data_IF_384445082656
#
_entry.id   IF_384445082656
#
_cell.length_a   1.000
_cell.length_b   1.000
_cell.length_c   1.000
_cell.angle_alpha   90.00
_cell.angle_beta   90.00
_cell.angle_gamma   90.00
#
_symmetry.space_group_name_H-M   'P 1'
#
loop_
_entity.id
_entity.type
_entity.pdbx_description
1 polymer ?
#
# COMPACT_ATOMS: atom_id res chain seq x y z
N UNK A 1 -29.42 -10.00 3.72
CA UNK A 1 -29.41 -10.65 1.99
C UNK A 1 -27.77 -10.94 2.59
N UNK A 2 -27.43 -11.68 3.12
CA UNK A 2 -26.29 -11.41 4.04
C UNK A 2 -25.14 -12.47 3.68
N UNK A 3 -24.47 -12.03 3.08
CA UNK A 3 -22.49 -12.36 3.48
C UNK A 3 -21.74 -13.15 1.96
N UNK A 4 -22.61 -12.61 0.41
CA UNK A 4 -21.92 -13.24 -0.29
C UNK A 4 -20.34 -13.34 -0.69
N UNK A 5 -20.12 -12.21 -0.44
CA UNK A 5 -18.32 -12.01 -0.42
C UNK A 5 -17.99 -11.11 0.23
N UNK A 6 -16.53 -11.00 0.31
CA UNK A 6 -15.35 -10.18 0.74
C UNK A 6 -14.84 -9.19 -0.23
N UNK A 7 -13.44 -8.40 -0.15
CA UNK A 7 -13.53 -7.38 -0.79
C UNK A 7 -13.91 -7.53 -2.50
N UNK A 8 -13.73 -6.91 -3.40
CA UNK A 8 -13.64 -6.94 -4.70
C UNK A 8 -14.73 -7.84 -5.46
N UNK A 9 -13.90 -8.07 -6.73
CA UNK A 9 -14.86 -9.17 -7.58
C UNK A 9 -14.39 -10.15 -7.70
N UNK A 10 -14.95 -11.33 -8.34
CA UNK A 10 -14.67 -12.61 -8.43
C UNK A 10 -13.90 -13.06 -10.12
N UNK A 11 -13.41 -12.30 -10.78
CA UNK A 11 -13.10 -11.92 -11.60
C UNK A 11 -13.09 -10.59 -12.47
N UNK A 12 -11.82 -10.68 -13.74
CA UNK A 12 -11.51 -9.46 -14.22
C UNK A 12 -12.85 -8.89 -14.94
N UNK A 13 -14.15 -10.20 -15.42
CA UNK A 13 -15.45 -9.32 -16.23
C UNK A 13 -15.98 -8.81 -15.08
N UNK A 14 -16.10 -9.21 -13.47
CA UNK A 14 -17.12 -8.53 -12.73
C UNK A 14 -16.56 -7.72 -12.60
N UNK A 15 -15.09 -7.06 -12.28
CA UNK A 15 -14.92 -5.77 -12.33
C UNK A 15 -14.82 -5.03 -13.06
N UNK A 16 -14.60 -5.22 -14.39
CA UNK A 16 -15.12 -4.15 -15.49
C UNK A 16 -16.61 -3.63 -15.25
N UNK A 17 -17.55 -4.81 -14.82
CA UNK A 17 -18.97 -4.22 -14.48
C UNK A 17 -19.50 -3.17 -13.10
N UNK A 18 -18.26 -2.89 -12.41
CA UNK A 18 -18.18 -2.52 -11.23
C UNK A 18 -18.95 -1.00 -11.48
N UNK A 19 -19.39 -0.45 -10.73
CA UNK A 19 -19.77 1.31 -11.04
C UNK A 19 -18.29 1.87 -10.79
N UNK A 20 -18.38 2.98 -11.36
CA UNK A 20 -16.83 3.87 -11.58
C UNK A 20 -16.74 4.39 -10.16
N UNK A 21 -15.33 4.48 -10.05
CA UNK A 21 -15.01 5.48 -9.00
C UNK A 21 -15.32 6.69 -9.10
N UNK A 22 -15.44 7.25 -7.56
CA UNK A 22 -15.85 8.24 -7.07
C UNK A 22 -14.63 9.46 -6.24
N UNK A 23 -14.05 8.82 -6.10
CA UNK A 23 -12.43 9.66 -5.45
C UNK A 23 -11.72 8.66 -6.33
N UNK A 24 -10.01 9.47 -6.24
CA UNK A 24 -8.82 9.19 -6.60
C UNK A 24 -8.08 9.80 -5.11
N UNK A 25 -7.39 8.64 -4.65
CA UNK A 25 -6.54 9.19 -4.04
C UNK A 25 -4.48 8.79 -4.65
N UNK A 26 -4.40 10.02 -4.44
CA UNK A 26 -2.45 9.59 -5.20
C UNK A 26 -1.75 10.35 -4.12
N UNK A 27 -0.21 9.80 -4.35
CA UNK A 27 0.70 10.80 -3.82
C UNK A 27 1.10 11.66 -4.86
N UNK A 28 1.59 12.79 -3.62
CA UNK A 28 2.65 13.64 -4.28
C UNK A 28 3.78 14.12 -3.04
N UNK A 29 4.68 14.75 -3.74
CA UNK A 29 6.02 14.47 -3.27
C UNK A 29 6.65 16.21 -3.45
N UNK A 30 7.53 16.42 -2.24
CA UNK A 30 8.05 17.55 -2.14
C UNK A 30 9.87 17.23 -2.09
N UNK A 31 9.85 15.95 -1.77
CA UNK A 31 11.26 15.39 -1.79
C UNK A 31 11.99 15.38 -3.32
N UNK A 32 12.88 15.68 -2.88
CA UNK A 32 13.55 16.11 -4.21
C UNK A 32 13.32 17.20 -5.09
N UNK A 33 12.43 18.60 -4.57
CA UNK A 33 11.77 20.07 -5.08
C UNK A 33 12.74 21.12 -4.53
N UNK A 34 13.70 20.45 -3.31
CA UNK A 34 13.94 21.44 -2.60
C UNK A 34 13.07 22.37 -1.46
N UNK A 35 11.75 21.58 -1.82
CA UNK A 35 11.13 22.36 -0.65
C UNK A 35 10.75 21.88 0.88
N UNK A 36 11.30 21.99 1.81
CA UNK A 36 11.40 21.13 3.12
C UNK A 36 9.55 21.51 3.83
N UNK A 37 9.02 20.12 3.26
CA UNK A 37 7.45 19.83 3.31
C UNK A 37 7.49 18.66 3.24
N UNK A 38 6.36 17.82 4.25
CA UNK A 38 5.97 16.94 4.19
C UNK A 38 5.64 16.14 3.03
N UNK A 39 5.74 15.05 2.65
CA UNK A 39 4.68 14.32 1.15
C UNK A 39 3.78 14.01 1.66
N UNK A 40 2.61 13.99 0.68
CA UNK A 40 1.12 13.96 1.26
C UNK A 40 0.55 12.89 0.59
N UNK A 41 -0.62 12.50 0.86
CA UNK A 41 -1.72 11.38 -0.01
C UNK A 41 -3.07 12.71 0.09
N UNK A 42 -3.05 12.59 -1.29
CA UNK A 42 -4.37 14.00 -1.89
C UNK A 42 -4.94 12.58 -2.37
N UNK A 43 -6.64 13.46 -1.82
CA UNK A 43 -7.71 13.09 -2.24
C UNK A 43 -8.43 13.58 -3.44
N UNK A 44 -8.60 13.30 -4.60
CA UNK A 44 -9.34 13.88 -5.38
C UNK A 44 -10.71 13.50 -5.81
N UNK A 45 -11.68 14.39 -6.01
CA UNK A 45 -13.07 13.95 -6.19
C UNK A 45 -13.26 14.15 -7.45
N UNK A 46 -13.27 12.78 -8.00
CA UNK A 46 -13.70 12.55 -9.32
C UNK A 46 -14.79 11.97 -9.83
N UNK A 47 -15.92 12.33 -9.00
CA UNK A 47 -17.38 12.24 -9.44
C UNK A 47 -17.85 13.12 -10.14
N UNK A 48 -18.10 13.23 -11.69
CA UNK A 48 -18.50 14.30 -12.74
C UNK A 48 -19.76 14.86 -11.99
N UNK A 49 -20.36 14.78 -11.29
CA UNK A 49 -21.92 15.06 -10.81
C UNK A 49 -21.87 15.55 -9.75
N UNK A 50 -19.97 16.16 -8.70
CA UNK A 50 -20.12 16.63 -7.76
C UNK A 50 -19.78 17.96 -8.21
N UNK A 51 -20.09 18.72 -7.02
CA UNK A 51 -19.45 20.55 -7.13
C UNK A 51 -18.34 20.28 -6.48
N UNK A 52 -17.32 19.78 -6.17
CA UNK A 52 -15.90 19.98 -6.35
C UNK A 52 -15.38 18.54 -7.28
N UNK A 53 -15.88 18.46 -8.53
CA UNK A 53 -15.02 17.43 -9.23
C UNK A 53 -14.50 17.82 -9.55
N UNK A 54 -12.97 17.19 -9.81
CA UNK A 54 -11.55 17.46 -10.33
C UNK A 54 -11.17 18.24 -9.13
N UNK A 55 -11.40 18.49 -8.51
CA UNK A 55 -10.28 19.11 -6.81
C UNK A 55 -9.62 18.16 -6.33
N UNK A 56 -8.55 18.68 -6.10
CA UNK A 56 -7.95 18.04 -4.58
C UNK A 56 -8.59 18.62 -3.22
N UNK A 57 -9.72 17.60 -2.93
CA UNK A 57 -10.75 18.15 -1.74
C UNK A 57 -10.13 17.61 -0.37
N UNK A 58 -8.74 16.91 -0.10
CA UNK A 58 -8.17 16.87 1.33
C UNK A 58 -7.07 16.46 0.84
N UNK A 59 -5.93 16.92 1.58
CA UNK A 59 -4.14 16.48 1.61
C UNK A 59 -3.99 15.88 3.28
N UNK A 60 -3.85 14.57 3.24
CA UNK A 60 -2.92 14.37 4.46
C UNK A 60 -1.63 13.94 4.37
N UNK A 61 -0.73 15.41 5.33
CA UNK A 61 0.90 15.28 5.24
C UNK A 61 0.80 14.20 6.26
N UNK A 62 1.87 13.79 5.60
CA UNK A 62 3.05 12.89 6.22
C UNK A 62 3.70 13.59 7.77
N UNK A 63 3.98 12.20 8.79
CA UNK A 63 4.51 13.20 9.79
C UNK A 63 5.73 14.15 9.79
N UNK A 64 6.60 13.10 8.61
CA UNK A 64 8.02 13.37 8.64
C UNK A 64 8.11 13.86 7.37
N UNK A 65 9.60 14.61 7.04
CA UNK A 65 9.87 15.60 5.62
C UNK A 65 10.96 14.33 4.95
N UNK A 66 10.47 14.00 3.52
CA UNK A 66 11.90 13.25 2.96
C UNK A 66 11.48 12.00 2.73
N UNK A 67 10.23 11.45 3.19
CA UNK A 67 9.72 10.32 2.92
C UNK A 67 9.61 9.71 1.55
N UNK A 68 10.13 10.48 0.62
CA UNK A 68 9.77 10.14 -0.89
C UNK A 68 8.56 8.75 -1.19
N UNK A 69 7.92 9.23 -0.84
CA UNK A 69 6.48 8.55 -1.28
C UNK A 69 6.75 8.17 -2.66
N UNK A 70 5.89 6.51 -3.02
CA UNK A 70 6.14 6.06 -4.10
C UNK A 70 5.14 5.28 -4.94
N UNK A 71 5.47 3.95 -4.56
CA UNK A 71 4.16 3.08 -4.58
C UNK A 71 3.02 3.40 -3.33
N UNK A 72 1.58 2.58 -3.50
CA UNK A 72 0.94 2.33 -2.53
C UNK A 72 -0.19 1.25 -2.89
N UNK A 73 -0.28 0.49 -2.15
CA UNK A 73 -1.50 -1.00 -2.17
C UNK A 73 -2.23 -0.98 -0.92
N UNK A 74 -3.76 -1.36 -1.39
CA UNK A 74 -4.08 -1.79 -0.19
C UNK A 74 -4.15 -3.11 0.32
N UNK A 75 -4.69 -2.66 1.78
CA UNK A 75 -4.58 -4.26 2.43
C UNK A 75 -5.43 -5.10 2.36
N UNK A 76 -6.83 -5.39 1.35
CA UNK A 76 -6.62 -6.13 0.96
C UNK A 76 -8.10 -5.72 -0.76
N UNK A 77 -8.08 -7.01 -1.50
CA UNK A 77 -8.25 -6.55 -2.62
C UNK A 77 -9.25 -7.85 -3.48
N UNK A 78 -9.19 -8.11 -4.59
CA UNK A 78 -10.08 -9.15 -4.75
C UNK A 78 -9.38 -10.46 -4.57
N UNK A 79 -8.20 -10.92 -4.21
CA UNK A 79 -7.60 -11.66 -4.12
C UNK A 79 -8.59 -12.35 -2.64
N UNK A 80 -9.03 -11.44 -1.77
CA UNK A 80 -10.10 -11.70 -0.39
C UNK A 80 -11.25 -12.07 -0.78
N UNK A 81 -11.69 -12.22 -1.89
CA UNK A 81 -13.30 -11.70 -2.78
C UNK A 81 -14.23 -13.08 -2.38
N UNK A 82 -13.34 -14.26 -1.73
CA UNK A 82 -14.59 -15.44 -0.88
C UNK A 82 -14.28 -15.34 0.08
N UNK A 83 -13.61 -14.13 1.15
CA UNK A 83 -13.51 -13.93 2.38
C UNK A 83 -14.56 -12.63 3.24
N UNK A 84 -15.69 -12.98 3.70
CA UNK A 84 -16.58 -12.10 3.94
C UNK A 84 -16.33 -11.24 5.26
N UNK A 85 -15.12 -11.81 6.08
CA UNK A 85 -14.47 -11.15 7.19
C UNK A 85 -13.75 -10.52 7.20
N UNK A 86 -13.18 -9.96 5.72
CA UNK A 86 -12.05 -9.11 5.17
C UNK A 86 -12.79 -7.70 4.42
N UNK A 87 -12.17 -7.03 4.54
CA UNK A 87 -12.49 -5.33 3.94
C UNK A 87 -10.96 -4.62 3.47
N UNK A 88 -11.39 -3.95 2.27
CA UNK A 88 -10.42 -3.30 1.46
C UNK A 88 -10.87 -1.74 2.38
N UNK A 89 -10.33 -1.34 3.33
CA UNK A 89 -10.41 -0.44 4.07
C UNK A 89 -9.05 0.34 4.52
N UNK A 90 -8.08 0.24 4.48
CA UNK A 90 -6.21 0.65 4.59
C UNK A 90 -5.92 0.59 3.32
N UNK A 91 -5.07 2.47 3.43
CA UNK A 91 -4.27 2.08 2.07
C UNK A 91 -2.68 2.16 2.66
N UNK A 92 -1.91 1.24 2.22
CA UNK A 92 -0.63 1.49 2.66
C UNK A 92 0.40 2.24 2.15
N UNK A 93 0.98 3.35 2.17
CA UNK A 93 1.51 3.93 1.64
C UNK A 93 3.41 4.19 2.33
N UNK A 94 3.94 3.21 1.66
CA UNK A 94 5.18 3.78 2.00
C UNK A 94 6.10 4.62 1.63
N UNK A 95 7.15 5.35 2.60
CA UNK A 95 8.35 6.42 2.05
C UNK A 95 9.82 5.32 1.93
N UNK A 96 9.88 5.39 0.70
CA UNK A 96 11.18 4.85 0.30
C UNK A 96 12.69 5.29 0.92
N UNK A 97 12.96 6.31 1.43
CA UNK A 97 14.04 7.36 2.29
C UNK A 97 13.84 6.78 3.43
N UNK A 98 12.56 6.73 3.71
CA UNK A 98 12.34 6.73 5.26
C UNK A 98 12.16 5.34 6.41
N UNK A 99 11.40 4.85 5.15
CA UNK A 99 11.50 2.99 5.11
C UNK A 99 9.76 3.13 6.58
N UNK A 100 9.12 4.34 6.82
CA UNK A 100 8.29 3.99 6.87
C UNK A 100 7.26 3.72 6.09
N UNK A 101 6.03 2.75 6.89
CA UNK A 101 4.98 2.69 6.17
C UNK A 101 3.85 3.30 6.82
N UNK A 102 3.05 3.99 6.11
CA UNK A 102 1.89 4.48 6.55
C UNK A 102 0.69 3.59 6.24
N UNK A 103 -0.10 3.26 7.23
CA UNK A 103 -1.51 2.36 7.45
C UNK A 103 -2.24 3.63 7.01
N UNK A 104 -3.28 3.76 6.28
CA UNK A 104 -4.33 4.65 6.14
C UNK A 104 -5.43 4.48 6.23
N UNK A 105 -6.71 5.12 7.06
CA UNK A 105 -7.66 4.31 7.13
C UNK A 105 -8.65 5.46 6.15
N UNK A 106 -8.97 4.45 4.86
CA UNK A 106 -10.22 5.59 4.11
C UNK A 106 -11.60 4.78 4.29
N UNK A 107 -12.07 4.06 5.19
CA UNK A 107 -13.13 3.77 5.35
C UNK A 107 -14.06 4.58 6.37
N UNK A 108 -13.32 5.05 7.59
CA UNK A 108 -14.06 5.78 8.25
C UNK A 108 -14.42 7.19 8.14
N UNK A 109 -13.35 7.64 6.63
CA UNK A 109 -13.77 8.82 5.94
C UNK A 109 -13.44 8.77 4.71
N UNK A 110 -13.64 8.39 3.68
CA UNK A 110 -13.03 8.07 2.39
C UNK A 110 -12.61 9.95 1.87
N UNK A 111 -13.04 10.51 2.41
CA UNK A 111 -13.17 11.98 1.50
C UNK A 111 -12.37 12.75 2.45
N UNK A 112 -12.06 12.31 3.81
CA UNK A 112 -10.70 12.44 4.73
C UNK A 112 -10.10 12.02 5.16
N UNK A 113 -9.17 10.86 4.59
CA UNK A 113 -8.55 9.76 5.27
C UNK A 113 -7.42 10.50 6.54
N UNK A 114 -7.25 9.60 7.12
CA UNK A 114 -6.27 9.62 8.26
C UNK A 114 -5.36 8.36 9.02
N UNK A 115 -4.01 8.66 8.92
CA UNK A 115 -2.86 7.59 9.52
C UNK A 115 -3.92 6.71 10.73
N UNK A 116 -3.63 5.87 10.95
CA UNK A 116 -4.45 4.54 11.42
C UNK A 116 -3.31 4.16 12.29
N UNK A 117 -1.96 3.47 11.40
CA UNK A 117 -0.86 3.15 12.38
C UNK A 117 -0.03 3.60 11.08
N UNK A 118 1.90 3.61 12.15
CA UNK A 118 3.08 3.55 11.41
C UNK A 118 3.88 2.45 11.54
N UNK A 119 3.92 1.52 10.81
CA UNK A 119 4.80 0.45 10.57
C UNK A 119 6.52 1.07 10.59
N UNK A 120 7.01 1.15 11.80
CA UNK A 120 8.73 1.81 11.23
C UNK A 120 9.40 1.79 10.93
N UNK A 121 10.37 2.10 10.01
CA UNK A 121 11.09 1.82 9.09
C UNK A 121 12.24 1.28 10.09
N UNK A 122 12.80 1.74 11.29
CA UNK A 122 14.08 1.47 11.79
C UNK A 122 13.48 0.08 12.67
N UNK A 123 12.13 -0.49 12.86
CA UNK A 123 11.85 -1.71 12.77
C UNK A 123 11.89 -2.86 12.30
N UNK A 124 11.59 -2.56 10.77
CA UNK A 124 11.64 -2.85 9.61
C UNK A 124 12.80 -3.44 9.31
N UNK A 125 14.14 -2.69 9.49
CA UNK A 125 15.50 -2.72 8.88
C UNK A 125 15.65 -3.60 10.17
N UNK A 126 15.82 -3.43 11.65
CA UNK A 126 16.23 -4.47 12.59
C UNK A 126 15.74 -5.80 12.37
N UNK A 127 14.35 -6.04 12.14
CA UNK A 127 13.93 -7.77 12.07
C UNK A 127 14.22 -8.08 10.65
N UNK A 128 14.44 -7.78 9.98
CA UNK A 128 13.98 -7.91 8.04
C UNK A 128 15.58 -7.73 7.66
N UNK A 129 16.19 -6.68 8.15
CA UNK A 129 17.19 -6.65 7.24
C UNK A 129 17.08 -6.11 5.80
N UNK A 130 15.87 -5.16 5.63
CA UNK A 130 14.89 -4.80 4.55
C UNK A 130 15.00 -2.91 4.33
N UNK A 131 15.69 -2.26 3.10
CA UNK A 131 15.71 -1.14 2.76
C UNK A 131 15.05 -0.60 1.73
N UNK A 132 14.27 0.63 1.77
CA UNK A 132 13.80 1.00 0.05
C UNK A 132 12.58 0.26 0.05
N UNK A 133 11.25 0.31 1.03
CA UNK A 133 10.13 -0.01 0.56
C UNK A 133 9.61 0.39 -0.89
N UNK A 134 8.86 -0.39 -1.64
CA UNK A 134 8.58 -0.62 -2.82
C UNK A 134 7.19 -0.85 -3.33
N UNK A 135 6.91 -1.70 -4.20
CA UNK A 135 5.43 -2.27 -4.81
C UNK A 135 4.74 -2.66 -3.39
N UNK A 136 3.65 -2.56 -3.05
CA UNK A 136 2.74 -3.18 -2.19
C UNK A 136 1.65 -4.25 -2.89
N UNK A 137 1.59 -4.72 -2.23
CA UNK A 137 0.12 -6.41 -2.84
C UNK A 137 -0.22 -6.51 -1.70
N UNK A 138 -1.57 -6.80 -1.65
CA UNK A 138 -2.15 -7.26 -0.72
C UNK A 138 -2.64 -8.98 -1.41
N UNK A 139 -2.47 -10.11 -0.64
CA UNK A 139 -2.23 -11.36 -0.70
C UNK A 139 -3.42 -12.14 0.08
N UNK A 140 -4.60 -12.34 -0.61
CA UNK A 140 -5.46 -12.87 1.06
C UNK A 140 -5.70 -11.82 2.43
N UNK A 141 -5.55 -12.38 3.11
CA UNK A 141 -5.76 -11.48 4.65
C UNK A 141 -4.00 -10.98 4.97
N UNK A 142 -2.87 -11.24 3.76
CA UNK A 142 -1.53 -10.70 4.21
C UNK A 142 -1.01 -9.68 3.19
N UNK A 143 0.06 -9.21 3.79
CA UNK A 143 0.33 -7.60 2.87
C UNK A 143 1.65 -8.16 2.29
N UNK A 144 2.29 -8.30 1.66
CA UNK A 144 4.04 -8.51 0.81
C UNK A 144 4.61 -6.66 0.25
N UNK A 145 5.33 -6.64 0.50
CA UNK A 145 5.96 -5.31 0.23
C UNK A 145 7.44 -5.54 -0.87
N UNK A 146 7.50 -5.68 -1.76
CA UNK A 146 8.99 -5.55 -2.18
C UNK A 146 9.90 -4.50 -1.43
N UNK A 147 11.33 -4.70 -1.39
CA UNK A 147 12.44 -3.98 -0.66
C UNK A 147 13.46 -3.54 -1.92
N UNK A 148 13.71 -2.68 -1.99
CA UNK A 148 15.05 -2.57 -3.03
C UNK A 148 16.45 -3.26 -2.46
N UNK A 149 16.63 -2.83 -1.21
CA UNK A 149 18.01 -3.22 -0.41
C UNK A 149 17.83 -3.99 0.64
N UNK A 150 19.29 -4.12 1.66
CA UNK A 150 19.38 -4.55 2.49
C UNK A 150 19.37 -3.36 3.65
N UNK A 151 19.71 -3.51 5.03
CA UNK A 151 19.31 -2.22 6.13
C UNK A 151 20.33 -1.13 5.70
N UNK A 152 21.10 -1.43 4.72
CA UNK A 152 22.55 -0.13 4.76
C UNK A 152 21.95 -0.14 3.17
N UNK A 153 21.23 -0.07 2.78
CA UNK A 153 21.11 0.61 1.09
C UNK A 153 21.36 -0.16 0.39
N UNK A 154 22.16 -1.66 0.35
CA UNK A 154 23.09 -2.39 -0.52
C UNK A 154 22.09 -3.70 -0.90
N UNK A 155 22.89 -4.30 -2.08
CA UNK A 155 21.93 -5.82 -2.35
C UNK A 155 22.42 -6.57 -1.11
N UNK A 156 21.43 -7.78 -1.12
CA UNK A 156 19.79 -8.21 -1.66
C UNK A 156 19.02 -7.23 -1.52
N UNK A 157 17.86 -7.17 -1.72
CA UNK A 157 16.61 -6.51 -1.48
C UNK A 157 15.69 -7.81 -1.02
N UNK A 158 14.80 -7.83 -1.43
CA UNK A 158 13.43 -9.08 -1.06
C UNK A 158 12.10 -7.97 -0.23
N UNK A 159 11.35 -9.42 -0.01
CA UNK A 159 10.19 -8.81 0.34
C UNK A 159 9.80 -9.02 1.82
N UNK A 160 9.02 -7.47 2.26
CA UNK A 160 8.52 -7.60 3.66
C UNK A 160 7.32 -8.33 3.63
N UNK A 161 7.01 -9.28 4.24
CA UNK A 161 5.45 -9.81 4.78
C UNK A 161 4.76 -9.06 6.61
N UNK A 162 3.60 -8.58 5.48
CA UNK A 162 2.88 -8.25 7.56
C UNK A 162 1.57 -8.79 7.08
N UNK A 163 1.35 -9.03 8.18
CA UNK A 163 0.22 -9.56 8.73
C UNK A 163 -1.08 -8.67 8.02
N UNK A 164 -2.67 -9.21 9.17
CA UNK A 164 -3.34 -8.11 8.05
C UNK A 164 -3.81 -6.94 9.75
N UNK A 165 -3.09 -7.25 10.73
CA UNK A 165 -3.27 -6.25 11.90
C UNK A 165 -1.69 -5.32 11.53
N UNK A 166 -1.33 -5.42 10.52
CA UNK A 166 0.07 -4.63 10.51
C UNK A 166 1.25 -4.75 10.75
N UNK A 167 1.17 -5.80 11.45
CA UNK A 167 2.47 -6.53 12.27
C UNK A 167 3.63 -7.45 11.53
N UNK A 168 4.88 -7.11 11.46
CA UNK A 168 6.29 -7.41 10.84
C UNK A 168 5.97 -8.96 11.12
N UNK A 169 5.46 -10.19 10.09
CA UNK A 169 5.66 -11.39 10.25
C UNK A 169 7.43 -11.64 10.14
N UNK A 170 8.04 -11.26 9.27
CA UNK A 170 9.21 -11.13 9.00
C UNK A 170 9.95 -10.74 7.46
N UNK A 171 10.83 -11.83 6.85
CA UNK A 171 10.65 -11.62 5.22
C UNK A 171 9.53 -12.53 4.82
N UNK A 172 9.73 -12.53 3.71
CA UNK A 172 8.80 -13.48 3.02
C UNK A 172 9.12 -14.62 2.04
N UNK A 173 9.85 -13.88 1.50
CA UNK A 173 11.15 -15.26 0.99
C UNK A 173 11.88 -15.82 2.34
N UNK A 174 12.12 -17.35 1.62
CA UNK A 174 12.90 -18.40 2.45
C UNK A 174 14.55 -17.84 1.82
N UNK A 175 14.83 -17.56 0.93
CA UNK A 175 16.23 -17.00 0.41
C UNK A 175 15.43 -16.18 -1.14
N UNK A 176 17.04 -15.44 -1.30
CA UNK A 176 17.12 -14.70 -2.08
C UNK A 176 17.72 -14.96 -3.47
N UNK A 177 18.41 -16.62 -2.99
CA UNK A 177 19.09 -16.98 -4.07
C UNK A 177 19.89 -16.13 -4.62
N UNK A 178 20.01 -16.23 -6.05
CA UNK A 178 21.41 -15.28 -6.46
C UNK A 178 20.84 -14.59 -7.35
N UNK A 179 19.35 -13.93 -7.11
CA UNK A 179 18.67 -13.11 -7.17
C UNK A 179 18.88 -11.54 -6.52
N UNK A 180 20.22 -10.77 -6.63
CA UNK A 180 20.50 -9.63 -6.13
C UNK A 180 20.07 -8.29 -5.98
N UNK A 181 19.02 -8.17 -6.85
CA UNK A 181 17.93 -6.83 -7.17
C UNK A 181 16.50 -7.28 -7.09
N UNK A 182 15.77 -6.37 -6.45
CA UNK A 182 14.36 -5.99 -6.33
C UNK A 182 14.05 -5.11 -6.75
N UNK A 183 12.44 -4.87 -7.28
CA UNK A 183 12.03 -3.58 -7.45
C UNK A 183 10.56 -3.86 -7.41
N UNK A 184 9.91 -4.15 -8.51
CA UNK A 184 8.30 -4.96 -8.58
C UNK A 184 8.34 -6.59 -8.25
N UNK A 185 7.03 -6.80 -8.19
CA UNK A 185 6.84 -7.86 -8.14
C UNK A 185 5.13 -7.98 -8.13
N UNK A 186 4.83 -9.04 -8.80
CA UNK A 186 3.29 -9.60 -8.51
C UNK A 186 3.57 -10.94 -8.61
N UNK A 187 2.15 -11.93 -7.92
CA UNK A 187 1.65 -13.10 -8.24
C UNK A 187 0.81 -13.77 -9.12
N UNK A 188 0.38 -15.09 -9.51
CA UNK A 188 -0.58 -15.43 -9.92
C UNK A 188 -1.44 -16.33 -8.74
N UNK A 189 -1.91 -16.45 -8.35
CA UNK A 189 -2.84 -16.94 -6.57
C UNK A 189 -3.52 -17.68 -7.04
N UNK A 190 -3.97 -18.33 -8.65
CA UNK A 190 -4.57 -19.26 -9.15
C UNK A 190 -4.27 -20.43 -10.58
N UNK A 191 -2.85 -19.81 -10.29
CA UNK A 191 -2.09 -21.04 -11.24
C UNK A 191 -0.44 -21.59 -10.28
N UNK A 192 -1.03 -22.90 -10.56
CA UNK A 192 -0.24 -23.94 -9.68
C UNK A 192 -1.32 -24.18 -8.07
N UNK A 193 -2.24 -24.30 -8.24
CA UNK A 193 -2.88 -24.32 -6.95
C UNK A 193 -3.87 -25.80 -6.85
#
# INVERSE_FOLDING_TARGET
>A
MDGCCGPGYASPAEAIKAPKEKLLYTIAIYTGTGIQKPDYLATVDVDPQSPTYSKVIHRLEMPGIGDELHHMGWNACSSCHGDSKMSRKYLLVPGVRSNNIYVVDTASDPRAPKIHKVVDGSEIKKKTNLSGPHTVHCLGSEIIISFLGDARGEAPGGYLHLNKDFEIVGRWENSMGDIPFSYDFWYQPRHNV
#
